data_IF_762726883770
#
_entry.id   IF_762726883770
#
_cell.length_a   1.000
_cell.length_b   1.000
_cell.length_c   1.000
_cell.angle_alpha   90.00
_cell.angle_beta   90.00
_cell.angle_gamma   90.00
#
_symmetry.space_group_name_H-M   'P 1'
#
loop_
_entity.id
_entity.type
_entity.pdbx_description
1 polymer ?
#
# COMPACT_ATOMS: atom_id res chain seq x y z
N UNK A 1 2.86 6.55 -5.60
CA UNK A 1 1.76 7.96 -5.88
C UNK A 1 1.86 8.49 -4.52
N UNK A 2 1.61 9.91 -4.19
CA UNK A 2 2.00 10.73 -2.96
C UNK A 2 0.28 10.52 -2.71
N UNK A 3 -0.10 10.72 -1.46
CA UNK A 3 -1.00 10.64 -0.58
C UNK A 3 -1.08 11.88 0.64
N UNK A 4 -2.25 12.95 0.30
CA UNK A 4 -2.15 13.61 2.10
C UNK A 4 -2.35 13.01 2.71
N UNK A 5 -2.03 12.81 4.10
CA UNK A 5 -1.79 11.89 5.09
C UNK A 5 -2.04 12.62 6.56
N UNK A 6 -2.84 11.91 7.16
CA UNK A 6 -2.84 12.24 8.63
C UNK A 6 -2.27 11.24 9.54
N UNK A 7 -1.44 11.71 10.60
CA UNK A 7 -0.63 10.54 11.61
C UNK A 7 -1.57 10.70 12.48
N UNK A 8 -2.01 9.14 12.64
CA UNK A 8 -3.11 9.08 13.60
C UNK A 8 -2.72 8.37 15.08
N UNK A 9 -1.49 7.49 14.53
CA UNK A 9 -0.97 6.54 16.01
C UNK A 9 0.80 6.48 15.13
N UNK A 10 1.46 6.04 16.20
CA UNK A 10 2.90 5.33 15.41
C UNK A 10 3.38 4.93 16.72
N UNK A 11 4.19 3.69 16.38
CA UNK A 11 4.15 2.78 17.04
C UNK A 11 5.18 1.68 16.75
N UNK A 12 5.89 0.79 17.68
CA UNK A 12 7.23 -0.03 17.81
C UNK A 12 8.26 0.40 16.76
N UNK A 13 8.58 1.52 16.92
CA UNK A 13 10.26 1.42 16.43
C UNK A 13 11.19 1.36 17.41
N UNK A 14 11.83 0.01 16.38
CA UNK A 14 13.08 -0.29 16.75
C UNK A 14 14.56 0.96 16.51
N UNK A 15 15.36 -0.06 17.17
CA UNK A 15 16.82 1.00 17.26
C UNK A 15 17.36 1.43 16.01
N UNK A 16 16.74 0.24 14.76
CA UNK A 16 17.31 0.54 13.37
C UNK A 16 16.19 2.27 12.79
N UNK A 17 15.19 2.51 13.26
CA UNK A 17 14.47 2.88 12.78
C UNK A 17 13.22 2.76 12.14
N UNK A 18 12.94 1.27 12.14
CA UNK A 18 12.25 0.57 11.80
C UNK A 18 10.40 0.91 12.81
N UNK A 19 9.35 1.03 11.57
CA UNK A 19 8.08 1.25 12.92
C UNK A 19 7.15 0.53 12.34
N UNK A 20 5.92 1.58 12.76
CA UNK A 20 4.56 1.19 12.33
C UNK A 20 3.68 2.64 12.37
N UNK A 21 3.12 2.72 11.45
CA UNK A 21 2.31 4.32 11.43
C UNK A 21 0.83 3.81 11.18
N UNK A 22 -0.27 4.73 11.57
CA UNK A 22 -1.97 4.47 11.35
C UNK A 22 -2.05 5.82 10.95
N UNK A 23 -2.22 5.70 9.26
CA UNK A 23 -2.25 6.69 8.37
C UNK A 23 -4.03 7.00 7.91
N UNK A 24 -4.47 7.89 7.76
CA UNK A 24 -6.01 8.47 7.85
C UNK A 24 -5.58 9.21 6.41
N UNK A 25 -6.11 8.54 4.77
CA UNK A 25 -5.76 8.90 3.94
C UNK A 25 -7.08 8.62 3.13
N UNK A 26 -8.03 9.70 2.31
CA UNK A 26 -8.67 9.56 1.58
C UNK A 26 -10.09 9.38 2.45
N UNK A 27 -10.29 9.35 4.20
CA UNK A 27 -11.18 8.40 4.37
C UNK A 27 -10.68 6.82 4.94
N UNK A 28 -9.50 6.78 4.40
CA UNK A 28 -9.16 5.09 4.75
C UNK A 28 -7.96 4.86 5.46
N UNK A 29 -8.47 4.42 6.90
CA UNK A 29 -7.70 4.04 8.12
C UNK A 29 -6.29 3.11 7.78
N UNK A 30 -5.36 3.33 7.41
CA UNK A 30 -4.25 2.21 6.70
C UNK A 30 -2.95 1.94 7.59
N UNK A 31 -2.90 1.17 8.22
CA UNK A 31 -1.38 0.90 9.06
C UNK A 31 -0.06 0.14 8.48
N UNK A 32 0.99 0.93 7.89
CA UNK A 32 1.82 0.87 7.31
C UNK A 32 2.91 0.54 8.32
N UNK A 33 3.98 -0.59 7.19
CA UNK A 33 5.21 -0.38 8.03
C UNK A 33 5.92 0.94 7.41
N UNK A 34 7.08 1.05 8.07
CA UNK A 34 7.98 2.61 7.52
C UNK A 34 9.12 2.48 8.15
N UNK A 35 9.96 3.25 7.17
CA UNK A 35 11.54 3.31 7.86
C UNK A 35 11.76 4.91 8.17
N UNK A 36 10.64 6.14 8.08
CA UNK A 36 11.01 7.01 8.29
C UNK A 36 10.20 7.19 9.56
N UNK A 37 10.52 8.68 10.02
CA UNK A 37 10.12 9.24 11.32
C UNK A 37 8.88 9.72 11.44
N UNK A 38 7.81 9.24 11.46
CA UNK A 38 6.42 10.52 11.88
C UNK A 38 6.25 11.04 12.89
N UNK A 39 5.49 11.54 13.30
CA UNK A 39 5.06 12.58 14.39
C UNK A 39 3.23 12.66 14.75
N UNK A 40 2.77 11.72 15.59
CA UNK A 40 1.47 11.47 15.78
C UNK A 40 0.91 13.32 15.76
N UNK A 41 -0.33 13.09 14.78
CA UNK A 41 -1.27 14.13 15.12
C UNK A 41 -0.68 15.20 13.40
N UNK A 42 0.72 15.06 13.19
CA UNK A 42 1.10 15.58 12.08
C UNK A 42 0.52 14.99 10.69
N UNK A 43 0.63 16.38 9.86
CA UNK A 43 0.27 16.02 7.91
C UNK A 43 0.82 16.36 7.45
N UNK A 44 0.72 15.18 6.83
CA UNK A 44 1.78 15.23 5.63
C UNK A 44 1.63 15.01 4.20
N UNK A 45 2.74 14.78 3.65
CA UNK A 45 2.41 13.83 2.06
C UNK A 45 3.75 12.78 2.05
N UNK A 46 2.86 11.36 1.92
CA UNK A 46 3.31 10.12 1.73
C UNK A 46 3.34 9.38 0.48
N UNK A 47 4.03 8.69 0.43
CA UNK A 47 4.22 7.57 -0.52
C UNK A 47 3.48 6.30 -0.33
N UNK A 48 2.76 5.89 -0.53
CA UNK A 48 2.79 4.00 -0.54
C UNK A 48 3.03 3.03 -1.88
N UNK A 49 3.02 2.03 -0.89
CA UNK A 49 3.61 0.77 -1.81
C UNK A 49 3.02 -0.62 -1.44
N UNK A 50 3.22 -1.58 -1.70
CA UNK A 50 2.92 -2.87 -1.40
C UNK A 50 4.50 -3.54 -1.79
N UNK A 51 4.72 -4.09 -0.69
CA UNK A 51 6.12 -5.17 -1.14
C UNK A 51 5.49 -6.40 -1.02
N UNK A 52 6.17 -7.53 -1.05
CA UNK A 52 6.21 -8.97 -0.98
C UNK A 52 4.38 -9.10 -1.54
N UNK A 53 4.31 -8.30 -2.83
CA UNK A 53 2.98 -8.68 -3.42
C UNK A 53 2.52 -9.85 -3.63
N UNK A 54 1.57 -10.25 -3.64
CA UNK A 54 0.58 -11.58 -4.39
C UNK A 54 -0.02 -11.02 -5.32
N UNK A 55 -0.20 -11.26 -6.44
CA UNK A 55 -1.22 -10.87 -7.44
C UNK A 55 -2.06 -11.99 -7.91
N UNK A 56 -3.02 -12.00 -7.96
CA UNK A 56 -4.18 -12.99 -8.60
C UNK A 56 -5.22 -12.31 -9.40
N UNK A 57 -5.11 -12.76 -10.67
CA UNK A 57 -6.25 -12.56 -11.39
C UNK A 57 -7.53 -13.27 -11.08
N UNK A 58 -8.67 -12.56 -11.19
CA UNK A 58 -9.73 -12.48 -10.74
C UNK A 58 -11.10 -11.74 -11.54
N UNK A 59 -12.32 -12.38 -11.23
CA UNK A 59 -13.49 -11.57 -11.99
C UNK A 59 -13.32 -10.18 -11.90
N UNK A 60 -13.99 -9.52 -12.88
CA UNK A 60 -13.99 -8.05 -12.23
C UNK A 60 -14.77 -7.81 -11.30
N UNK A 61 -14.90 -6.86 -10.30
CA UNK A 61 -15.62 -6.68 -9.00
C UNK A 61 -14.86 -5.88 -8.91
N UNK A 62 -16.18 -5.15 -7.65
CA UNK A 62 -15.92 -3.48 -7.31
C UNK A 62 -14.53 -3.19 -6.09
N UNK A 63 -14.25 -2.48 -6.48
CA UNK A 63 -12.67 -2.29 -6.01
C UNK A 63 -13.13 -2.00 -4.56
N UNK A 64 -12.19 -2.45 -3.47
CA UNK A 64 -11.92 -2.66 -2.25
C UNK A 64 -10.31 -2.48 -1.59
N UNK A 65 -9.90 -1.94 -0.03
CA UNK A 65 -8.96 -2.13 -0.41
C UNK A 65 -8.86 -1.82 1.01
N UNK A 66 -8.26 -2.79 1.83
CA UNK A 66 -8.68 -3.70 3.35
C UNK A 66 -7.52 -4.14 3.63
N UNK A 67 -7.08 -4.05 5.31
CA UNK A 67 -6.16 -4.65 5.90
C UNK A 67 -6.59 -5.81 6.15
N UNK A 68 -6.21 -6.82 6.53
CA UNK A 68 -6.35 -8.48 6.49
C UNK A 68 -6.37 -8.76 7.78
N UNK A 69 -5.96 -7.85 9.29
CA UNK A 69 -6.57 -7.80 10.50
C UNK A 69 -6.46 -6.55 10.73
N UNK A 70 -7.02 -5.66 11.49
CA UNK A 70 -7.08 -4.24 12.27
C UNK A 70 -5.64 -3.56 12.91
N UNK A 71 -4.84 -4.65 13.12
CA UNK A 71 -3.23 -4.47 13.78
C UNK A 71 -2.40 -5.10 12.80
N UNK A 72 -2.46 -5.56 11.80
CA UNK A 72 -1.54 -5.82 10.83
C UNK A 72 -1.17 -4.83 10.10
N UNK A 73 -0.44 -4.85 9.05
CA UNK A 73 0.39 -4.22 7.69
C UNK A 73 0.18 -4.68 6.68
N UNK A 74 -0.58 -6.05 6.73
CA UNK A 74 -0.88 -6.65 5.45
C UNK A 74 -2.44 -6.34 4.88
N UNK A 75 -2.17 -5.93 3.54
CA UNK A 75 -2.87 -5.19 2.75
C UNK A 75 -3.96 -6.42 2.15
N UNK A 76 -4.96 -6.15 1.41
CA UNK A 76 -5.83 -7.12 0.22
C UNK A 76 -6.77 -5.81 -0.48
N UNK A 77 -5.99 -6.12 -1.55
CA UNK A 77 -6.80 -4.67 -2.39
C UNK A 77 -6.97 -5.47 -3.51
N UNK A 78 -8.46 -4.97 -4.08
CA UNK A 78 -9.00 -5.73 -5.27
C UNK A 78 -9.40 -4.54 -6.20
N UNK A 79 -8.53 -4.54 -7.43
CA UNK A 79 -8.41 -3.34 -8.55
C UNK A 79 -8.22 -3.85 -9.84
N UNK A 80 -7.10 -2.89 -10.67
CA UNK A 80 -7.21 -3.65 -12.27
C UNK A 80 -5.79 -2.57 -12.34
N UNK A 81 -5.10 -3.08 -13.34
CA UNK A 81 -3.57 -3.38 -13.52
C UNK A 81 -4.05 -1.40 -14.18
N UNK A 82 -3.28 -0.82 -13.40
CA UNK A 82 -3.43 0.33 -14.53
C UNK A 82 -2.06 0.91 -15.36
N UNK A 83 -0.51 0.10 -14.91
CA UNK A 83 0.47 0.20 -15.33
C UNK A 83 1.37 -0.76 -15.08
N UNK A 84 2.14 -1.63 -15.63
CA UNK A 84 3.18 -1.88 -15.64
C UNK A 84 4.66 -1.20 -15.21
N UNK A 85 5.03 -0.90 -14.85
CA UNK A 85 6.11 -0.17 -14.56
C UNK A 85 7.74 -0.74 -14.89
N UNK A 86 7.94 -2.06 -14.53
CA UNK A 86 9.08 -2.94 -14.77
C UNK A 86 8.76 -4.68 -14.78
N UNK A 87 9.04 -4.99 -14.42
CA UNK A 87 9.33 -6.71 -14.89
C UNK A 87 8.58 -6.98 -13.00
N UNK A 88 8.92 -6.41 -12.48
CA UNK A 88 8.27 -6.61 -10.37
C UNK A 88 7.58 -5.41 -10.01
N UNK A 89 7.08 -4.60 -10.73
CA UNK A 89 6.79 -3.12 -9.96
C UNK A 89 5.53 -3.23 -11.49
N UNK A 90 4.01 -2.96 -10.44
CA UNK A 90 3.27 -3.03 -11.44
C UNK A 90 2.03 -1.63 -10.71
N UNK A 91 1.55 -0.59 -11.02
CA UNK A 91 0.49 0.10 -10.24
C UNK A 91 -0.85 -0.23 -10.77
N UNK A 92 -1.67 -0.15 -9.36
CA UNK A 92 -3.13 -1.05 -9.21
C UNK A 92 -3.71 0.44 -9.25
N UNK A 93 -4.69 0.39 -10.07
CA UNK A 93 -5.82 1.08 -9.71
C UNK A 93 -7.00 0.66 -9.22
N UNK A 94 -7.59 1.11 -7.06
CA UNK A 94 -8.33 1.02 -6.48
C UNK A 94 -8.74 1.87 -5.80
N UNK A 95 -9.49 2.26 -4.71
CA UNK A 95 -9.92 3.33 -4.05
C UNK A 95 -8.65 3.89 -3.81
N UNK A 96 -7.09 3.62 -3.73
CA UNK A 96 -6.23 4.46 -4.36
C UNK A 96 -5.39 3.99 -5.06
N UNK A 97 -4.30 4.37 -6.00
CA UNK A 97 -3.94 4.21 -6.69
C UNK A 97 -2.44 3.72 -5.94
N UNK A 98 -1.46 2.60 -6.23
CA UNK A 98 -0.43 1.81 -5.22
C UNK A 98 0.17 1.07 -5.92
N UNK A 99 1.43 1.51 -5.67
CA UNK A 99 2.69 0.74 -6.74
C UNK A 99 2.98 -1.06 -5.83
N UNK A 100 2.62 -1.98 -6.57
CA UNK A 100 3.18 -2.91 -5.83
C UNK A 100 4.22 -3.60 -6.48
N UNK A 101 4.68 -3.95 -5.34
CA UNK A 101 6.23 -4.93 -6.03
C UNK A 101 6.41 -6.72 -5.34
N UNK A 102 6.44 -7.16 -6.93
CA UNK A 102 6.25 -8.75 -6.51
C UNK A 102 7.59 -9.12 -6.44
N UNK A 103 7.90 -10.77 -5.75
CA UNK A 103 9.26 -10.96 -5.87
C UNK A 103 9.53 -11.76 -6.74
N UNK A 104 8.31 -12.42 -7.44
CA UNK A 104 8.42 -13.15 -8.73
C UNK A 104 7.96 -12.10 -9.93
N UNK A 105 8.44 -12.67 -11.27
CA UNK A 105 8.37 -12.02 -12.45
C UNK A 105 6.82 -12.47 -12.20
N UNK A 106 5.52 -11.56 -12.99
CA UNK A 106 4.17 -12.42 -13.51
C UNK A 106 3.95 -11.73 -14.55
N UNK A 107 3.10 -12.08 -15.66
CA UNK A 107 2.48 -11.94 -16.56
C UNK A 107 1.47 -11.13 -16.63
N UNK A 108 1.28 -9.46 -16.56
CA UNK A 108 -0.18 -9.35 -16.29
C UNK A 108 -0.63 -8.10 -17.38
N UNK A 109 -1.67 -8.09 -17.87
CA UNK A 109 -1.51 -6.87 -18.96
C UNK A 109 -3.20 -5.78 -18.45
N UNK A 110 -2.85 -4.67 -18.82
CA UNK A 110 -3.34 -3.53 -18.35
C UNK A 110 -4.81 -3.69 -18.12
N UNK A 111 -5.76 -3.32 -17.63
CA UNK A 111 -6.96 -3.58 -17.57
C UNK A 111 -7.52 -5.04 -16.74
N UNK A 112 -6.28 -5.39 -16.62
CA UNK A 112 -6.46 -6.98 -15.64
C UNK A 112 -7.36 -6.62 -14.17
N UNK A 113 -8.51 -7.36 -14.29
CA UNK A 113 -8.68 -7.17 -12.68
C UNK A 113 -8.37 -8.29 -12.11
N UNK A 114 -7.83 -8.18 -10.53
CA UNK A 114 -6.87 -8.56 -9.41
C UNK A 114 -7.34 -8.63 -8.29
N UNK A 115 -7.00 -8.96 -7.23
CA UNK A 115 -6.83 -8.95 -6.24
C UNK A 115 -5.00 -9.21 -5.37
N UNK A 116 -4.89 -8.41 -4.71
CA UNK A 116 -3.28 -8.25 -4.48
C UNK A 116 -3.37 -8.46 -2.87
N UNK A 117 -2.46 -9.43 -2.45
CA UNK A 117 -2.33 -9.38 -1.02
C UNK A 117 -0.30 -8.73 -0.76
N UNK A 118 -0.19 -8.01 0.34
CA UNK A 118 1.27 -8.08 0.42
C UNK A 118 1.55 -7.15 1.45
N UNK A 119 2.56 -6.29 2.10
CA UNK A 119 2.65 -5.88 3.00
C UNK A 119 2.74 -4.26 2.91
N UNK A 120 2.13 -3.36 3.80
CA UNK A 120 1.88 -2.16 2.69
C UNK A 120 2.70 -0.81 3.94
N UNK A 121 3.51 -0.53 3.12
CA UNK A 121 4.91 0.64 3.39
C UNK A 121 4.15 2.06 3.43
N UNK A 122 5.00 2.87 3.79
CA UNK A 122 4.64 4.11 3.42
C UNK A 122 6.00 4.98 4.09
N UNK A 123 6.23 5.85 2.71
CA UNK A 123 7.48 6.87 3.15
C UNK A 123 7.19 8.25 2.94
N UNK A 124 7.99 9.10 3.89
CA UNK A 124 7.39 10.60 3.33
C UNK A 124 7.68 10.97 2.37
N UNK A 125 7.03 11.58 1.32
CA UNK A 125 7.32 12.19 -0.04
C UNK A 125 8.25 13.51 0.65
N UNK A 126 8.87 13.46 -0.34
CA UNK A 126 10.09 14.77 -0.49
C UNK A 126 9.33 16.48 -1.29
#
# INVERSE_FOLDING_TARGET
MSYFAKVEKVEEYNMLGEGEVTLKIEGLKLRCETSDLFIEEMHCIVDLYVRHGEITRTACRDFSLDLLKPDDCVIIIVGKVKKRLNKYNFLIESLLDIEITVDEAIELFLGDCVIVKGLLHASLAD
#
